data_IF_300853554602
#
_entry.id   IF_300853554602
#
_cell.length_a   1.000
_cell.length_b   1.000
_cell.length_c   1.000
_cell.angle_alpha   90.00
_cell.angle_beta   90.00
_cell.angle_gamma   90.00
#
_symmetry.space_group_name_H-M   'P 1'
#
loop_
_entity.id
_entity.type
_entity.pdbx_description
1 polymer ?
#
# COMPACT_ATOMS: atom_id res chain seq x y z
N UNK A 1 -31.55 -8.56 -77.75
CA UNK A 1 -30.78 -7.14 -76.78
C UNK A 1 -29.32 -8.68 -76.83
N UNK A 2 -28.20 -8.36 -77.55
CA UNK A 2 -27.34 -7.83 -77.10
C UNK A 2 -26.75 -7.90 -75.93
N UNK A 3 -25.40 -8.40 -75.85
CA UNK A 3 -23.88 -8.75 -76.57
C UNK A 3 -22.91 -9.28 -75.82
N UNK A 4 -22.00 -10.64 -75.96
CA UNK A 4 -21.24 -10.76 -75.38
C UNK A 4 -19.95 -10.42 -74.85
N UNK A 5 -18.85 -11.18 -74.93
CA UNK A 5 -17.27 -10.66 -74.64
C UNK A 5 -16.62 -9.92 -73.39
N UNK A 6 -15.42 -10.56 -72.62
CA UNK A 6 -14.46 -10.52 -73.02
C UNK A 6 -13.55 -9.16 -72.90
N UNK A 7 -13.18 -8.69 -71.95
CA UNK A 7 -12.18 -7.44 -71.18
C UNK A 7 -11.16 -8.81 -70.38
N UNK A 8 -10.25 -9.32 -70.77
CA UNK A 8 -8.31 -8.63 -70.76
C UNK A 8 -8.22 -8.10 -69.36
N UNK A 9 -7.57 -9.35 -68.46
CA UNK A 9 -6.02 -8.77 -67.68
C UNK A 9 -5.51 -8.29 -68.78
N UNK A 10 -4.82 -7.15 -68.05
CA UNK A 10 -3.15 -6.86 -68.48
C UNK A 10 -2.46 -6.60 -67.53
N UNK A 11 -1.61 -7.41 -66.83
CA UNK A 11 -0.39 -7.50 -66.31
C UNK A 11 0.08 -6.75 -65.30
N UNK A 12 -0.21 -7.27 -63.77
CA UNK A 12 1.38 -7.42 -63.26
C UNK A 12 2.56 -6.22 -63.24
N UNK A 13 2.27 -5.63 -62.28
CA UNK A 13 3.42 -4.81 -61.44
C UNK A 13 3.40 -5.36 -60.06
N UNK A 14 4.51 -6.09 -59.84
CA UNK A 14 4.91 -6.44 -58.64
C UNK A 14 6.06 -5.87 -58.43
N UNK A 15 5.92 -5.84 -56.40
CA UNK A 15 6.82 -5.35 -55.95
C UNK A 15 6.55 -3.43 -55.74
N UNK A 16 6.36 -2.74 -53.79
CA UNK A 16 7.14 -3.19 -53.22
C UNK A 16 6.18 -3.27 -52.03
N UNK A 17 5.70 -4.26 -51.14
CA UNK A 17 7.20 -3.74 -49.74
C UNK A 17 6.96 -2.57 -48.27
N UNK A 18 6.62 -3.39 -47.82
CA UNK A 18 7.26 -3.15 -46.65
C UNK A 18 5.83 -3.03 -45.06
N UNK A 19 6.27 -4.49 -44.82
CA UNK A 19 6.25 -4.03 -43.17
C UNK A 19 5.20 -3.30 -42.32
N UNK A 20 3.84 -3.71 -41.72
CA UNK A 20 3.48 -3.78 -40.67
C UNK A 20 3.31 -4.46 -40.01
N UNK A 21 4.18 -5.35 -39.42
CA UNK A 21 5.11 -5.78 -38.13
C UNK A 21 4.68 -4.69 -36.85
N UNK A 22 4.04 -4.55 -35.84
CA UNK A 22 4.33 -3.91 -34.36
C UNK A 22 3.66 -2.87 -34.10
N UNK A 23 2.39 -3.35 -34.13
CA UNK A 23 1.47 -2.61 -32.55
C UNK A 23 2.26 -3.15 -31.65
N UNK A 24 3.51 -1.93 -31.88
CA UNK A 24 4.14 -2.53 -29.86
C UNK A 24 3.37 -1.65 -28.95
N UNK A 25 2.75 -2.53 -28.58
CA UNK A 25 2.19 -2.56 -26.97
C UNK A 25 3.21 -1.79 -26.47
N UNK A 26 2.90 0.28 -25.99
CA UNK A 26 3.59 0.55 -25.05
C UNK A 26 3.17 -0.13 -23.64
N UNK A 27 4.39 -0.96 -23.12
CA UNK A 27 3.91 -0.89 -21.60
C UNK A 27 4.29 0.50 -21.39
N UNK A 28 4.01 1.32 -21.28
CA UNK A 28 4.67 2.30 -20.38
C UNK A 28 4.78 1.68 -19.25
N UNK A 29 6.37 2.66 -18.77
CA UNK A 29 7.10 1.96 -17.41
C UNK A 29 6.00 2.71 -16.46
N UNK A 30 4.97 2.31 -15.70
CA UNK A 30 4.45 2.90 -14.34
C UNK A 30 5.85 3.11 -13.76
N UNK A 31 6.16 4.72 -13.45
CA UNK A 31 7.00 5.12 -12.54
C UNK A 31 6.31 5.08 -11.29
N UNK A 32 7.21 4.04 -10.59
CA UNK A 32 6.87 4.07 -9.27
C UNK A 32 7.84 4.36 -7.98
N UNK A 33 7.69 4.50 -7.07
CA UNK A 33 8.60 5.63 -6.07
C UNK A 33 9.08 4.31 -5.52
N UNK A 34 10.28 4.26 -4.92
CA UNK A 34 11.37 3.96 -4.15
C UNK A 34 11.12 4.16 -2.94
N UNK A 35 10.70 2.67 -1.85
CA UNK A 35 9.89 3.41 -0.42
C UNK A 35 10.99 2.52 0.65
N UNK A 36 11.74 3.30 1.30
CA UNK A 36 12.55 3.11 2.27
C UNK A 36 12.59 3.25 3.78
N UNK A 37 12.96 2.64 4.75
CA UNK A 37 12.47 3.13 5.91
C UNK A 37 11.01 1.81 6.40
N UNK A 38 11.24 1.05 7.20
CA UNK A 38 10.30 -0.26 7.46
C UNK A 38 10.26 0.17 9.49
N UNK A 39 8.63 0.02 9.78
CA UNK A 39 8.15 0.21 11.13
C UNK A 39 9.02 -1.45 11.89
N UNK A 40 9.86 -1.99 12.77
CA UNK A 40 10.09 -2.94 13.05
C UNK A 40 8.96 -3.38 14.10
N UNK A 41 8.70 -4.81 14.99
CA UNK A 41 8.11 -5.05 15.84
C UNK A 41 8.19 -4.31 17.02
N UNK A 42 9.35 -3.94 17.18
CA UNK A 42 9.69 -3.18 18.29
C UNK A 42 9.11 -2.04 18.95
N UNK A 43 8.39 -1.39 17.88
CA UNK A 43 7.79 0.12 17.27
C UNK A 43 6.50 -0.17 18.01
N UNK A 44 6.16 -1.64 18.15
CA UNK A 44 4.46 -1.92 18.63
C UNK A 44 4.41 -2.19 20.48
N UNK A 45 4.71 -1.07 21.28
CA UNK A 45 4.39 -1.42 22.81
C UNK A 45 3.24 -1.33 22.96
N UNK A 46 2.37 -2.44 22.46
CA UNK A 46 0.83 -2.62 23.03
C UNK A 46 0.52 -2.88 24.63
N UNK A 47 -0.20 -2.15 25.01
CA UNK A 47 -0.95 -1.77 26.35
C UNK A 47 -2.19 -2.30 26.35
N UNK A 48 -2.45 -3.18 27.43
CA UNK A 48 -4.45 -3.58 27.25
C UNK A 48 -4.58 -2.71 28.24
N UNK A 49 -5.99 -2.31 27.21
CA UNK A 49 -6.96 -1.19 27.00
C UNK A 49 -8.10 -1.45 27.85
N UNK A 50 -8.71 -2.75 27.59
CA UNK A 50 -9.68 -3.46 28.26
C UNK A 50 -9.20 -4.56 28.96
N UNK A 51 -9.54 -5.20 29.80
CA UNK A 51 -9.17 -6.87 30.54
C UNK A 51 -10.57 -7.21 30.36
N UNK A 52 -10.04 -8.52 29.97
CA UNK A 52 -10.72 -9.69 29.16
C UNK A 52 -11.59 -10.13 30.49
N UNK A 53 -13.06 -10.03 30.51
CA UNK A 53 -14.11 -10.13 31.55
C UNK A 53 -14.74 -11.98 30.81
N UNK A 54 -14.97 -12.49 31.81
CA UNK A 54 -15.71 -13.55 31.24
C UNK A 54 -17.06 -13.35 30.12
N UNK A 55 -17.94 -11.80 30.65
CA UNK A 55 -19.19 -11.64 30.06
C UNK A 55 -18.52 -10.84 28.50
N UNK A 56 -17.24 -10.62 28.13
CA UNK A 56 -16.71 -9.83 26.62
C UNK A 56 -15.57 -10.72 26.04
N UNK A 57 -15.50 -11.70 25.48
CA UNK A 57 -14.50 -12.61 24.83
C UNK A 57 -13.92 -11.62 23.91
N UNK A 58 -12.34 -11.53 24.49
CA UNK A 58 -11.35 -10.76 23.56
C UNK A 58 -10.48 -9.94 24.05
N UNK A 59 -10.58 -9.09 25.05
CA UNK A 59 -9.76 -7.79 25.08
C UNK A 59 -9.47 -7.13 24.92
N UNK A 60 -8.61 -5.98 24.63
CA UNK A 60 -7.78 -5.67 23.84
C UNK A 60 -6.81 -5.11 24.25
N UNK A 61 -5.55 -4.78 23.25
CA UNK A 61 -4.79 -4.30 23.24
C UNK A 61 -4.60 -3.16 22.31
N UNK A 62 -4.09 -1.84 22.89
CA UNK A 62 -3.65 -0.74 21.97
C UNK A 62 -2.37 -0.08 22.04
N UNK A 63 -2.28 0.70 20.76
CA UNK A 63 -0.40 1.33 20.54
C UNK A 63 -0.77 2.85 19.76
N UNK A 64 -0.42 3.67 20.14
CA UNK A 64 -0.54 4.94 19.73
C UNK A 64 0.82 5.04 18.56
N UNK A 65 0.69 5.22 17.81
CA UNK A 65 2.12 5.20 16.41
C UNK A 65 2.04 6.62 16.08
N UNK A 66 3.02 7.71 15.98
CA UNK A 66 3.23 8.58 15.07
C UNK A 66 4.64 8.01 13.92
N UNK A 67 4.09 7.73 12.91
CA UNK A 67 4.96 7.51 11.46
C UNK A 67 5.12 8.87 10.97
N UNK A 68 6.42 9.00 11.04
CA UNK A 68 7.14 10.42 9.81
C UNK A 68 6.89 9.85 8.51
N UNK A 69 6.49 10.47 7.64
CA UNK A 69 6.85 9.95 6.26
C UNK A 69 7.29 11.00 5.61
N UNK A 70 8.44 11.39 4.91
CA UNK A 70 9.13 11.59 4.09
C UNK A 70 9.48 11.51 2.69
N UNK A 71 8.61 12.76 1.31
CA UNK A 71 8.76 12.86 0.44
C UNK A 71 10.34 12.97 -0.11
N UNK A 72 11.04 12.04 -1.19
CA UNK A 72 12.10 11.85 -1.31
C UNK A 72 12.61 13.42 -1.82
N UNK A 73 11.86 13.42 -3.26
CA UNK A 73 12.57 14.41 -4.17
C UNK A 73 12.15 15.98 -3.65
N UNK A 74 11.15 16.28 -2.78
CA UNK A 74 10.87 17.64 -2.09
C UNK A 74 11.78 17.90 -1.16
N UNK A 75 11.73 16.72 -0.04
CA UNK A 75 11.78 17.10 1.28
C UNK A 75 10.79 16.78 2.27
N UNK A 76 9.44 17.19 1.87
CA UNK A 76 8.43 17.58 2.87
C UNK A 76 8.15 16.10 3.74
N UNK A 77 7.81 16.93 5.26
CA UNK A 77 7.41 15.64 5.86
C UNK A 77 6.68 15.78 6.97
N UNK A 78 6.01 14.81 6.66
CA UNK A 78 4.27 14.72 7.67
C UNK A 78 4.63 13.70 8.91
N UNK A 79 4.02 14.12 10.19
CA UNK A 79 3.32 12.92 11.16
C UNK A 79 2.45 11.92 10.94
N UNK A 80 1.89 11.35 10.80
CA UNK A 80 0.94 10.31 10.82
C UNK A 80 0.75 9.75 11.99
N UNK A 81 -0.16 10.23 12.49
CA UNK A 81 -0.42 9.43 14.08
C UNK A 81 -1.74 8.99 13.93
N UNK A 82 -1.97 7.84 14.49
CA UNK A 82 -3.17 6.77 15.14
C UNK A 82 -2.62 5.43 15.60
N UNK A 83 -3.71 4.95 16.40
CA UNK A 83 -3.90 4.06 17.63
C UNK A 83 -3.96 2.81 15.88
N UNK A 84 -3.49 1.45 16.82
CA UNK A 84 -3.29 0.41 16.23
C UNK A 84 -4.33 -0.82 17.69
N UNK A 85 -5.79 -0.82 17.21
CA UNK A 85 -5.84 -1.92 18.51
C UNK A 85 -6.32 -3.11 17.95
N UNK A 86 -5.71 -4.30 18.84
CA UNK A 86 -5.85 -5.98 18.28
C UNK A 86 -6.68 -6.30 19.28
N UNK A 87 -7.32 -7.17 19.30
CA UNK A 87 -7.79 -8.03 20.22
C UNK A 87 -6.73 -9.02 20.56
N UNK A 88 -6.75 -9.69 22.02
CA UNK A 88 -6.15 -10.74 22.92
C UNK A 88 -6.72 -12.16 22.48
N UNK A 89 -7.54 -12.05 21.78
CA UNK A 89 -7.68 -13.48 20.76
C UNK A 89 -8.72 -13.54 19.41
N UNK A 90 -8.47 -14.27 18.80
CA UNK A 90 -9.24 -14.40 17.50
C UNK A 90 -10.20 -15.52 17.70
N UNK A 91 -11.31 -15.72 17.95
CA UNK A 91 -11.93 -16.99 18.66
C UNK A 91 -11.83 -17.41 19.23
N UNK A 92 -11.36 -18.86 19.47
CA UNK A 92 -10.80 -19.47 20.69
C UNK A 92 -9.40 -19.74 21.26
N UNK A 93 -8.36 -18.76 19.90
CA UNK A 93 -7.18 -18.52 20.37
C UNK A 93 -6.28 -17.09 20.98
N UNK A 94 -5.75 -17.59 21.91
CA UNK A 94 -4.91 -16.44 22.36
C UNK A 94 -4.13 -15.56 20.85
N UNK A 95 -3.76 -14.39 20.86
CA UNK A 95 -2.67 -14.05 20.08
C UNK A 95 -1.61 -13.49 21.13
N UNK A 96 -0.65 -14.12 21.07
CA UNK A 96 0.90 -13.83 21.84
C UNK A 96 1.00 -12.48 21.55
N UNK A 97 1.63 -11.88 22.08
CA UNK A 97 1.96 -10.33 21.91
C UNK A 97 3.10 -10.10 20.93
N UNK A 98 4.13 -11.06 20.80
CA UNK A 98 5.53 -11.31 19.59
C UNK A 98 4.50 -11.35 18.88
N UNK A 99 3.49 -11.85 18.03
CA UNK A 99 2.41 -12.40 17.23
C UNK A 99 1.81 -10.74 16.40
N UNK A 100 1.18 -10.26 17.52
CA UNK A 100 0.70 -8.77 17.45
C UNK A 100 1.40 -7.50 16.68
N UNK A 101 2.63 -7.84 17.69
CA UNK A 101 3.68 -7.19 17.20
C UNK A 101 4.20 -7.33 16.05
N UNK A 102 4.20 -8.79 15.36
CA UNK A 102 5.04 -8.74 14.05
C UNK A 102 3.76 -8.74 12.91
N UNK A 103 2.51 -8.91 13.28
CA UNK A 103 1.74 -8.93 12.14
C UNK A 103 1.52 -7.59 12.23
N UNK A 104 1.07 -6.74 13.03
CA UNK A 104 0.82 -5.02 12.98
C UNK A 104 2.00 -4.34 12.38
N UNK A 105 3.39 -4.72 12.55
CA UNK A 105 4.64 -4.30 11.67
C UNK A 105 4.52 -4.79 10.12
N UNK A 106 4.23 -5.90 9.83
CA UNK A 106 4.26 -6.43 8.63
C UNK A 106 3.02 -5.95 7.79
N UNK A 107 1.88 -5.90 7.96
CA UNK A 107 0.95 -4.75 7.49
C UNK A 107 1.30 -3.82 7.43
N UNK A 108 1.72 -2.88 8.35
CA UNK A 108 1.55 -1.42 8.30
C UNK A 108 3.25 -1.18 6.94
N UNK A 109 4.06 -2.40 6.91
CA UNK A 109 5.41 -2.04 5.83
C UNK A 109 4.66 -2.17 4.69
N UNK A 110 3.66 -3.46 4.59
CA UNK A 110 2.94 -3.79 3.29
C UNK A 110 2.06 -2.74 3.50
N UNK A 111 1.23 -1.87 4.02
CA UNK A 111 0.42 -0.89 3.49
C UNK A 111 0.91 0.33 3.30
N UNK A 112 2.28 0.90 3.47
CA UNK A 112 2.99 1.52 3.49
C UNK A 112 3.98 1.68 1.46
N UNK A 113 4.30 0.78 1.59
CA UNK A 113 4.98 0.50 0.37
C UNK A 113 3.96 0.56 -0.89
N UNK A 114 2.52 -0.31 -0.28
CA UNK A 114 1.58 0.07 -1.48
C UNK A 114 0.77 1.57 -2.11
N UNK A 115 0.64 2.07 -0.51
CA UNK A 115 0.71 3.65 -0.84
C UNK A 115 1.36 4.27 -1.20
N UNK A 116 2.82 3.92 -0.76
CA UNK A 116 3.89 5.37 -1.12
C UNK A 116 4.54 4.93 -2.81
N UNK A 117 4.28 4.08 -2.82
CA UNK A 117 5.17 3.54 -4.05
C UNK A 117 4.15 3.94 -5.21
N UNK A 118 2.90 3.93 -5.18
CA UNK A 118 1.83 4.70 -6.36
C UNK A 118 1.56 5.78 -6.03
N UNK A 119 2.09 6.70 -5.35
CA UNK A 119 1.91 7.91 -4.98
C UNK A 119 1.88 8.60 -5.94
N UNK A 120 1.13 9.85 -6.55
CA UNK A 120 1.42 10.59 -7.79
C UNK A 120 2.48 12.00 -7.22
N UNK A 121 3.10 12.28 -7.76
CA UNK A 121 4.33 13.75 -7.49
C UNK A 121 3.13 14.97 -7.58
N UNK A 122 3.36 15.31 -5.88
CA UNK A 122 2.83 16.43 -5.42
C UNK A 122 1.92 15.57 -4.59
N UNK A 123 1.27 14.79 -4.86
CA UNK A 123 0.25 14.14 -3.50
C UNK A 123 0.66 14.83 -2.48
N UNK A 124 -0.58 15.49 -1.53
CA UNK A 124 -0.76 16.32 -0.36
C UNK A 124 -0.31 14.86 0.77
N UNK A 125 0.77 14.99 1.59
CA UNK A 125 1.29 14.12 2.80
C UNK A 125 -0.04 13.47 3.68
N UNK A 126 -0.97 14.67 3.92
CA UNK A 126 -2.11 14.27 4.97
C UNK A 126 -3.03 13.23 3.94
N UNK A 127 -3.07 13.23 2.48
CA UNK A 127 -3.84 12.31 1.72
C UNK A 127 -3.33 10.82 2.00
N UNK A 128 -2.20 10.87 2.01
CA UNK A 128 -1.05 9.56 1.92
C UNK A 128 -1.14 9.05 2.93
N UNK A 129 -1.19 9.93 4.17
CA UNK A 129 -1.41 9.18 5.56
C UNK A 129 -2.91 8.87 5.92
N UNK A 130 -4.18 9.51 5.01
CA UNK A 130 -5.48 8.63 5.34
C UNK A 130 -5.47 7.55 4.52
N UNK A 131 -5.01 7.58 3.23
CA UNK A 131 -4.98 6.29 2.37
C UNK A 131 -3.95 4.70 2.80
N UNK A 132 -2.95 5.57 3.52
CA UNK A 132 -2.16 4.35 4.40
C UNK A 132 -3.08 3.57 5.84
N UNK A 133 -3.34 4.62 6.64
CA UNK A 133 -4.38 4.40 7.51
C UNK A 133 -5.31 3.43 7.28
N UNK A 134 -6.64 3.63 6.30
CA UNK A 134 -7.55 3.43 5.62
C UNK A 134 -6.83 1.35 5.00
N UNK A 135 -5.46 1.43 4.49
CA UNK A 135 -5.33 0.50 4.04
C UNK A 135 -5.11 -0.67 4.74
N UNK A 136 -4.09 0.30 5.53
CA UNK A 136 -3.17 -0.50 6.92
C UNK A 136 -4.29 -1.13 7.73
N UNK A 137 -6.14 0.04 8.24
CA UNK A 137 -7.00 -0.84 9.07
C UNK A 137 -7.55 -1.89 8.60
N UNK A 138 -7.57 -2.17 7.13
CA UNK A 138 -8.33 -3.16 6.18
C UNK A 138 -7.75 -4.37 6.26
N UNK A 139 -6.12 -4.59 5.89
CA UNK A 139 -4.86 -5.49 5.78
C UNK A 139 -5.35 -5.83 7.33
N UNK A 140 -5.31 -5.52 8.38
CA UNK A 140 -5.15 -5.39 9.64
C UNK A 140 -6.47 -6.65 10.22
N UNK A 141 -7.53 -5.99 10.01
CA UNK A 141 -8.44 -6.55 10.70
C UNK A 141 -9.18 -7.58 9.80
N UNK A 142 -8.76 -8.23 8.50
CA UNK A 142 -8.22 -9.02 6.89
C UNK A 142 -7.74 -10.24 8.10
N UNK A 143 -6.33 -9.90 8.76
CA UNK A 143 -6.01 -10.74 9.63
C UNK A 143 -5.87 -11.55 11.40
N UNK A 144 -6.62 -10.24 11.40
CA UNK A 144 -6.83 -10.38 12.85
C UNK A 144 -8.08 -9.90 13.41
N UNK A 145 -9.35 -10.31 12.96
CA UNK A 145 -10.69 -9.98 13.39
C UNK A 145 -11.22 -9.57 14.19
N UNK A 146 -11.43 -7.73 13.77
CA UNK A 146 -12.02 -6.97 15.48
C UNK A 146 -11.16 -6.05 15.33
N UNK A 147 -9.63 -6.51 14.63
CA UNK A 147 -8.51 -5.32 14.40
C UNK A 147 -8.89 -3.79 14.48
N UNK A 148 -8.24 -2.96 14.82
CA UNK A 148 -8.78 -1.60 14.37
C UNK A 148 -7.75 -0.55 14.12
N UNK A 149 -7.79 0.37 13.05
CA UNK A 149 -7.00 1.64 13.05
C UNK A 149 -7.81 2.87 13.48
N UNK A 150 -7.64 3.85 14.37
CA UNK A 150 -8.39 4.79 15.07
C UNK A 150 -7.10 6.24 15.22
N UNK A 151 -7.83 6.95 15.65
CA UNK A 151 -7.44 7.93 16.09
C UNK A 151 -6.93 8.28 18.16
N UNK A 152 -5.29 8.46 18.08
CA UNK A 152 -4.89 8.40 19.47
C UNK A 152 -5.75 8.24 20.69
N UNK A 153 -6.03 7.48 21.52
CA UNK A 153 -6.50 7.48 22.82
C UNK A 153 -6.20 7.11 23.99
N UNK A 154 -5.08 6.21 23.40
CA UNK A 154 -4.21 5.19 23.97
C UNK A 154 -3.03 6.10 24.18
N UNK A 155 -2.12 6.24 25.63
CA UNK A 155 -0.57 6.59 25.61
C UNK A 155 -0.25 5.96 24.19
N UNK A 156 0.74 6.64 23.75
CA UNK A 156 1.80 6.10 22.62
C UNK A 156 2.92 6.42 23.04
N UNK A 157 3.97 5.60 22.06
CA UNK A 157 5.25 5.43 21.51
C UNK A 157 5.93 6.77 21.08
N UNK A 158 7.19 6.64 21.61
CA UNK A 158 7.66 8.49 20.49
C UNK A 158 7.93 8.26 18.75
N UNK A 159 8.05 9.09 18.22
CA UNK A 159 8.04 9.32 16.64
C UNK A 159 8.96 7.80 16.10
N UNK A 160 8.14 7.07 14.95
CA UNK A 160 8.61 6.69 14.13
C UNK A 160 9.27 6.99 12.64
N UNK A 161 10.36 6.67 11.99
CA UNK A 161 10.75 7.52 11.18
C UNK A 161 10.63 6.36 9.81
N UNK A 162 9.79 7.04 8.44
CA UNK A 162 9.77 6.19 7.34
C UNK A 162 10.49 7.66 6.36
N UNK A 163 11.37 6.82 5.44
CA UNK A 163 11.62 7.82 3.86
C UNK A 163 11.55 7.34 2.71
N UNK A 164 11.06 7.82 1.91
CA UNK A 164 11.37 7.81 0.67
C UNK A 164 12.62 8.32 0.34
N UNK A 165 13.23 7.41 -0.50
CA UNK A 165 14.78 7.75 -0.52
C UNK A 165 15.14 9.00 -2.02
N UNK A 166 15.79 9.93 -1.97
CA UNK A 166 15.88 11.07 -3.69
C UNK A 166 16.53 9.59 -4.61
N UNK A 167 16.10 10.03 -5.82
CA UNK A 167 16.02 9.38 -6.94
C UNK A 167 17.67 9.51 -7.07
N UNK A 168 18.51 8.85 -6.77
CA UNK A 168 20.14 9.09 -7.27
C UNK A 168 20.41 8.86 -8.16
N UNK A 169 20.72 10.53 -8.97
CA UNK A 169 21.22 10.90 -9.70
C UNK A 169 21.98 9.95 -10.77
N UNK A 170 22.18 9.50 -11.70
CA UNK A 170 23.14 8.24 -12.32
C UNK A 170 24.44 9.53 -12.61
#
# INVERSE_FOLDING_TARGET
MVLPRRYWLPRAWLLVGFVLWGASGQTGCTDRNSVVGRITPEHFWFKTTVESSDAQPGGWQAVCIHARITEGDSGATTVCKFEVGLPLRNGQNEIPLWVARQDAAEMANRAAYKVLSSAPRGEMMFTLCNDFKTLYGSMLNAKHIGAKVSACVSEGIETVPFDIPKPSRP
#
